data_IF_159926297608
#
_entry.id   IF_159926297608
#
_cell.length_a   1.000
_cell.length_b   1.000
_cell.length_c   1.000
_cell.angle_alpha   90.00
_cell.angle_beta   90.00
_cell.angle_gamma   90.00
#
_symmetry.space_group_name_H-M   'P 1'
#
loop_
_entity.id
_entity.type
_entity.pdbx_description
1 polymer ?
#
# COMPACT_ATOMS: atom_id res chain seq x y z
N UNK A 1 -2.75 1.45 29.56
CA UNK A 1 -4.03 1.03 29.94
C UNK A 1 -4.78 -0.23 29.63
N UNK A 2 -5.50 -0.92 30.35
CA UNK A 2 -6.01 -2.40 30.40
C UNK A 2 -6.89 -2.11 28.94
N UNK A 3 -8.12 -1.16 28.62
CA UNK A 3 -8.70 -1.14 27.58
C UNK A 3 -7.84 -0.82 26.39
N UNK A 4 -6.84 0.15 26.01
CA UNK A 4 -6.13 0.41 24.87
C UNK A 4 -5.93 -0.80 24.60
N UNK A 5 -4.89 -2.04 25.67
CA UNK A 5 -4.34 -3.08 25.11
C UNK A 5 -5.30 -4.04 24.88
N UNK A 6 -6.24 -4.56 25.02
CA UNK A 6 -7.67 -4.95 25.01
C UNK A 6 -8.02 -4.84 23.44
N UNK A 7 -8.33 -3.41 22.93
CA UNK A 7 -8.92 -2.84 21.93
C UNK A 7 -7.54 -3.52 20.70
N UNK A 8 -6.55 -2.94 20.89
CA UNK A 8 -5.30 -3.96 20.08
C UNK A 8 -5.42 -5.35 19.72
N UNK A 9 -5.49 -5.70 21.06
CA UNK A 9 -5.75 -7.30 20.93
C UNK A 9 -6.86 -7.49 20.04
N UNK A 10 -8.38 -7.51 20.13
CA UNK A 10 -9.29 -7.41 19.42
C UNK A 10 -8.98 -6.55 17.81
N UNK A 11 -8.02 -5.61 17.31
CA UNK A 11 -7.91 -5.38 15.90
C UNK A 11 -7.13 -6.21 15.25
N UNK A 12 -5.69 -6.84 16.24
CA UNK A 12 -4.79 -7.85 15.93
C UNK A 12 -5.43 -9.11 15.31
N UNK A 13 -6.71 -9.79 16.29
CA UNK A 13 -7.13 -10.72 16.21
C UNK A 13 -8.17 -10.74 14.48
N UNK A 14 -8.66 -9.16 14.71
CA UNK A 14 -10.10 -9.45 13.77
C UNK A 14 -8.81 -9.60 12.36
N UNK A 15 -7.84 -8.21 12.45
CA UNK A 15 -6.94 -8.44 11.23
C UNK A 15 -6.42 -10.42 10.57
N UNK A 16 -5.77 -10.99 11.99
CA UNK A 16 -5.61 -12.07 11.24
C UNK A 16 -6.90 -12.95 11.04
N UNK A 17 -8.12 -12.94 11.36
CA UNK A 17 -9.22 -13.72 10.91
C UNK A 17 -9.32 -13.12 9.44
N UNK A 18 -9.67 -11.80 9.12
CA UNK A 18 -9.34 -11.10 7.89
C UNK A 18 -8.19 -12.05 6.85
N UNK A 19 -6.88 -12.14 7.34
CA UNK A 19 -6.03 -12.85 6.31
C UNK A 19 -5.97 -14.08 6.49
N UNK A 20 -6.93 -14.82 7.06
CA UNK A 20 -7.30 -16.37 6.88
C UNK A 20 -8.10 -16.71 6.17
N UNK A 21 -8.90 -15.48 5.48
CA UNK A 21 -10.13 -15.89 4.16
C UNK A 21 -9.64 -15.92 3.12
N UNK A 22 -9.95 -17.09 2.51
CA UNK A 22 -9.40 -17.35 1.09
C UNK A 22 -9.33 -15.65 0.14
N UNK A 23 -8.80 -15.89 -0.64
CA UNK A 23 -8.40 -14.85 -1.54
C UNK A 23 -10.02 -14.40 -2.40
N UNK A 24 -10.21 -15.01 -2.81
CA UNK A 24 -11.65 -15.06 -3.76
C UNK A 24 -12.35 -14.27 -2.52
N UNK A 25 -12.82 -15.08 -1.66
CA UNK A 25 -13.64 -13.91 -0.44
C UNK A 25 -13.50 -12.28 -0.56
N UNK A 26 -11.96 -12.58 0.34
CA UNK A 26 -11.49 -10.72 0.38
C UNK A 26 -11.84 -9.85 -0.86
N UNK A 27 -11.37 -10.43 -1.89
CA UNK A 27 -11.71 -9.84 -3.40
C UNK A 27 -13.20 -9.26 -3.83
N UNK A 28 -14.42 -10.30 -3.45
CA UNK A 28 -15.60 -10.18 -3.95
C UNK A 28 -15.77 -8.96 -2.82
N UNK A 29 -15.73 -9.36 -1.48
CA UNK A 29 -15.78 -7.71 0.27
C UNK A 29 -15.53 -6.91 -0.37
N UNK A 30 -14.22 -6.69 -0.89
CA UNK A 30 -13.45 -5.55 -1.24
C UNK A 30 -13.99 -4.70 -2.24
N UNK A 31 -14.68 -5.80 -3.56
CA UNK A 31 -15.52 -5.20 -4.54
C UNK A 31 -16.98 -4.81 -4.08
N UNK A 32 -17.18 -5.36 -3.31
CA UNK A 32 -19.18 -5.27 -2.83
C UNK A 32 -18.77 -3.99 -2.02
N UNK A 33 -17.47 -3.65 -1.16
CA UNK A 33 -17.59 -2.71 -0.61
C UNK A 33 -17.18 -1.60 -1.57
N UNK A 34 -16.52 -1.34 -2.29
CA UNK A 34 -15.86 -0.47 -3.05
C UNK A 34 -17.25 -0.13 -4.15
N UNK A 35 -17.98 -1.07 -4.64
CA UNK A 35 -19.06 -0.75 -5.30
C UNK A 35 -20.19 0.02 -5.03
N UNK A 36 -20.81 -0.09 -3.45
CA UNK A 36 -21.22 0.85 -2.51
C UNK A 36 -20.64 1.98 -2.42
N UNK A 37 -19.75 2.25 -2.48
CA UNK A 37 -19.19 3.94 -2.56
C UNK A 37 -19.33 4.26 -4.05
N UNK A 38 -18.71 3.47 -5.14
CA UNK A 38 -19.22 3.81 -6.35
C UNK A 38 -20.63 4.58 -6.95
N UNK A 39 -21.63 3.20 -6.24
CA UNK A 39 -23.29 3.70 -6.57
C UNK A 39 -23.80 5.02 -5.94
N UNK A 40 -22.98 5.20 -4.62
CA UNK A 40 -22.69 6.50 -3.82
C UNK A 40 -22.52 7.85 -4.71
N UNK A 41 -21.37 7.70 -5.27
CA UNK A 41 -20.32 8.89 -5.62
C UNK A 41 -21.28 8.73 -6.87
N UNK A 42 -21.40 7.53 -8.28
CA UNK A 42 -21.78 8.04 -8.93
C UNK A 42 -23.70 8.92 -9.44
N UNK A 43 -24.39 8.16 -7.98
CA UNK A 43 -25.63 8.45 -8.16
C UNK A 43 -25.57 10.31 -7.70
N UNK A 44 -25.09 10.85 -6.64
CA UNK A 44 -24.65 12.19 -6.48
C UNK A 44 -24.22 13.10 -7.54
N UNK A 45 -23.06 12.28 -8.49
CA UNK A 45 -22.82 13.11 -9.79
C UNK A 45 -24.01 13.60 -10.71
N UNK A 46 -24.86 12.50 -10.84
CA UNK A 46 -25.66 12.17 -11.65
C UNK A 46 -27.31 12.87 -11.41
N UNK A 47 -27.44 13.29 -9.71
CA UNK A 47 -28.36 14.10 -9.31
C UNK A 47 -27.86 15.71 -9.67
N UNK A 48 -26.77 15.83 -9.66
CA UNK A 48 -26.47 16.95 -9.70
C UNK A 48 -26.22 17.82 -11.18
N UNK A 49 -26.01 16.62 -12.14
CA UNK A 49 -25.74 16.77 -13.35
C UNK A 49 -27.69 16.71 -14.15
N UNK A 50 -28.45 16.25 -13.21
CA UNK A 50 -29.63 16.12 -13.83
C UNK A 50 -30.50 17.54 -13.03
N UNK A 51 -29.85 18.32 -11.99
CA UNK A 51 -30.50 19.53 -11.41
C UNK A 51 -31.14 19.05 -10.40
N UNK A 52 -31.19 17.63 -9.74
CA UNK A 52 -31.99 16.85 -8.53
C UNK A 52 -31.47 17.62 -7.30
N UNK A 53 -29.91 17.52 -7.21
CA UNK A 53 -29.36 18.34 -6.21
C UNK A 53 -28.30 19.61 -6.74
N UNK A 54 -28.71 20.01 -5.44
CA UNK A 54 -27.72 21.81 -5.83
C UNK A 54 -26.62 22.30 -4.56
N UNK A 55 -26.02 23.47 -4.89
CA UNK A 55 -24.64 23.53 -3.63
C UNK A 55 -23.77 22.45 -3.81
N UNK A 56 -23.36 21.61 -4.32
CA UNK A 56 -22.60 21.10 -4.64
C UNK A 56 -21.26 20.59 -5.94
N UNK A 57 -20.05 20.94 -5.41
CA UNK A 57 -19.00 20.85 -6.69
C UNK A 57 -18.98 19.33 -7.03
N UNK A 58 -19.57 19.40 -8.29
CA UNK A 58 -19.10 18.36 -9.06
C UNK A 58 -17.71 17.51 -9.27
N UNK A 59 -16.76 18.53 -9.41
CA UNK A 59 -15.66 18.39 -9.59
C UNK A 59 -14.87 17.83 -8.61
N UNK A 60 -15.58 17.82 -6.98
CA UNK A 60 -15.12 17.11 -5.72
C UNK A 60 -15.72 15.76 -6.10
N UNK A 61 -16.37 15.34 -6.32
CA UNK A 61 -16.64 13.67 -6.20
C UNK A 61 -16.04 13.09 -7.38
N UNK A 62 -16.18 13.57 -8.81
CA UNK A 62 -15.13 13.21 -9.37
C UNK A 62 -13.51 12.80 -8.72
N UNK A 63 -13.45 13.93 -8.25
CA UNK A 63 -11.58 13.85 -8.00
C UNK A 63 -11.86 12.69 -6.74
N UNK A 64 -12.52 12.85 -5.47
CA UNK A 64 -12.70 11.67 -4.39
C UNK A 64 -12.55 10.40 -5.35
N UNK A 65 -13.55 10.42 -6.02
CA UNK A 65 -13.98 8.96 -7.03
C UNK A 65 -12.38 8.54 -7.49
N UNK A 66 -11.77 9.65 -8.38
CA UNK A 66 -9.99 9.33 -8.95
C UNK A 66 -9.54 9.02 -8.11
N UNK A 67 -9.21 9.86 -6.73
CA UNK A 67 -8.09 9.62 -5.78
C UNK A 67 -8.05 8.30 -5.18
N UNK A 68 -9.56 7.86 -4.91
CA UNK A 68 -9.85 6.36 -4.08
C UNK A 68 -9.56 5.66 -5.29
N UNK A 69 -9.28 5.16 -5.96
CA UNK A 69 -9.44 4.58 -7.41
C UNK A 69 -7.52 4.21 -7.27
N UNK A 70 -6.75 5.86 -7.99
CA UNK A 70 -5.56 5.69 -7.35
C UNK A 70 -5.11 5.25 -6.24
N UNK A 71 -5.55 5.08 -5.09
CA UNK A 71 -5.04 4.76 -3.99
C UNK A 71 -5.04 2.96 -4.47
N UNK A 72 -6.27 2.51 -4.65
CA UNK A 72 -5.98 1.01 -4.84
C UNK A 72 -5.35 0.51 -5.98
N UNK A 73 -5.30 1.39 -7.29
CA UNK A 73 -4.29 1.27 -8.05
C UNK A 73 -2.74 1.18 -8.11
N UNK A 74 -2.35 1.52 -7.07
CA UNK A 74 -1.28 2.12 -6.35
C UNK A 74 -0.55 0.92 -5.30
N UNK A 75 -1.49 -0.18 -4.95
CA UNK A 75 -1.14 -1.03 -4.04
C UNK A 75 -1.47 -2.44 -5.45
N UNK A 76 -1.72 -2.20 -6.64
CA UNK A 76 -1.49 -3.08 -7.35
C UNK A 76 -2.66 -4.07 -7.72
N UNK A 77 -4.21 -4.33 -7.11
CA UNK A 77 -4.89 -4.54 -7.23
C UNK A 77 -5.46 -4.08 -8.35
N UNK A 78 -5.05 -4.83 -9.16
CA UNK A 78 -5.46 -5.66 -10.43
C UNK A 78 -7.10 -5.42 -10.95
N UNK A 79 -7.48 -6.44 -10.49
CA UNK A 79 -9.10 -7.00 -10.62
C UNK A 79 -10.59 -6.31 -10.12
N UNK A 80 -9.64 -5.92 -8.50
CA UNK A 80 -10.69 -4.75 -8.42
C UNK A 80 -11.00 -3.40 -9.23
N UNK A 81 -9.75 -2.63 -9.61
CA UNK A 81 -9.62 -1.77 -10.62
C UNK A 81 -9.94 -1.87 -12.20
N UNK A 82 -10.45 -3.09 -12.56
CA UNK A 82 -10.57 -3.37 -14.01
C UNK A 82 -12.29 -3.55 -13.67
N UNK A 83 -12.96 -3.93 -12.83
CA UNK A 83 -14.29 -4.07 -12.23
C UNK A 83 -14.45 -2.62 -11.78
N UNK A 84 -14.10 -1.77 -11.39
CA UNK A 84 -14.36 -0.75 -10.98
C UNK A 84 -14.76 0.43 -12.23
N UNK A 85 -13.47 0.06 -13.19
CA UNK A 85 -13.70 0.81 -14.42
C UNK A 85 -14.54 0.23 -15.52
N UNK A 86 -14.90 -0.92 -15.62
CA UNK A 86 -16.15 -1.80 -15.99
C UNK A 86 -17.23 -1.06 -15.71
N UNK A 87 -17.45 -1.16 -14.01
CA UNK A 87 -18.47 -0.61 -13.27
C UNK A 87 -19.02 0.68 -14.06
N UNK A 88 -18.27 1.64 -14.24
CA UNK A 88 -18.06 3.36 -14.56
C UNK A 88 -18.53 3.40 -16.13
N UNK A 89 -18.03 2.43 -16.82
CA UNK A 89 -18.17 2.90 -17.72
C UNK A 89 -19.91 2.20 -18.77
N UNK A 90 -20.64 0.91 -17.64
CA UNK A 90 -21.83 0.74 -17.78
C UNK A 90 -23.08 2.22 -17.42
N UNK A 91 -22.29 2.56 -16.25
CA UNK A 91 -23.29 4.04 -15.29
C UNK A 91 -23.09 5.11 -16.76
N UNK A 92 -21.59 4.93 -17.90
CA UNK A 92 -21.62 6.47 -18.69
C UNK A 92 -22.72 5.96 -19.78
N UNK A 93 -22.43 4.52 -20.08
CA UNK A 93 -23.40 4.36 -20.91
C UNK A 93 -25.12 4.46 -21.13
N UNK A 94 -25.24 4.47 -19.71
CA UNK A 94 -26.83 4.86 -19.21
C UNK A 94 -26.83 6.34 -18.83
N UNK A 95 -26.18 7.23 -18.94
CA UNK A 95 -26.17 8.28 -18.76
C UNK A 95 -25.97 9.39 -19.85
N UNK A 96 -26.86 10.58 -20.48
CA UNK A 96 -26.33 11.01 -21.30
C UNK A 96 -25.37 12.38 -20.78
N UNK A 97 -24.95 12.25 -19.44
CA UNK A 97 -24.00 13.09 -19.37
C UNK A 97 -23.17 12.18 -18.74
N UNK A 98 -21.99 11.78 -19.32
CA UNK A 98 -20.47 10.54 -18.77
C UNK A 98 -20.35 11.11 -17.14
N UNK A 99 -20.32 10.02 -15.84
CA UNK A 99 -19.98 10.58 -14.97
C UNK A 99 -18.61 10.41 -14.64
N UNK A 100 -17.32 9.99 -15.88
CA UNK A 100 -16.10 10.81 -16.44
C UNK A 100 -16.33 10.50 -17.94
N UNK A 101 -15.27 11.28 -18.68
CA UNK A 101 -14.96 11.08 -19.82
C UNK A 101 -14.23 10.03 -20.46
N UNK A 102 -13.78 9.17 -20.94
CA UNK A 102 -12.89 8.47 -21.38
C UNK A 102 -11.38 8.94 -22.03
N UNK A 103 -11.42 10.15 -21.58
CA UNK A 103 -10.20 11.04 -21.74
C UNK A 103 -9.32 10.45 -20.10
N UNK A 104 -10.36 10.55 -18.83
CA UNK A 104 -9.64 10.42 -17.96
C UNK A 104 -9.05 10.01 -17.41
N UNK A 105 -7.65 10.43 -16.44
CA UNK A 105 -7.03 9.15 -16.01
C UNK A 105 -7.18 7.76 -15.28
N UNK A 106 -8.53 7.90 -14.55
CA UNK A 106 -9.51 6.34 -14.09
C UNK A 106 -9.07 5.56 -15.44
N UNK A 107 -8.89 5.49 -16.40
CA UNK A 107 -9.50 4.78 -17.33
C UNK A 107 -8.00 3.98 -17.81
N UNK A 108 -6.65 4.84 -17.24
CA UNK A 108 -5.63 4.17 -17.14
C UNK A 108 -5.13 3.58 -16.30
N UNK A 109 -5.95 3.60 -15.17
CA UNK A 109 -5.57 3.16 -13.82
C UNK A 109 -5.31 1.33 -13.68
N UNK A 110 -5.98 0.47 -14.78
CA UNK A 110 -5.75 -1.05 -14.74
C UNK A 110 -3.97 -1.09 -15.19
N UNK A 111 -3.61 0.00 -16.18
CA UNK A 111 -2.21 -0.50 -16.79
C UNK A 111 -1.16 0.29 -15.46
N UNK A 112 -1.81 1.18 -14.96
CA UNK A 112 -1.02 1.50 -13.27
C UNK A 112 -0.89 0.53 -12.33
N UNK A 113 -1.97 -0.19 -12.11
CA UNK A 113 -1.87 -1.28 -11.40
C UNK A 113 -1.25 -2.45 -11.62
N UNK A 114 -1.34 -2.79 -13.11
CA UNK A 114 -0.61 -3.83 -13.80
C UNK A 114 0.97 -3.81 -13.59
N UNK A 115 1.74 -2.50 -13.50
CA UNK A 115 3.05 -1.98 -12.98
C UNK A 115 3.24 -2.18 -12.15
N UNK A 116 2.13 -1.94 -11.13
CA UNK A 116 2.83 -2.04 -10.04
C UNK A 116 2.84 -3.09 -9.01
N UNK A 117 1.87 -4.09 -10.04
CA UNK A 117 1.66 -5.59 -9.57
C UNK A 117 3.30 -6.21 -10.35
N UNK A 118 3.49 -5.95 -11.51
CA UNK A 118 5.11 -6.63 -12.06
C UNK A 118 6.35 -6.15 -11.28
N UNK A 119 6.13 -4.59 -10.46
CA UNK A 119 7.03 -4.33 -9.66
C UNK A 119 7.23 -5.46 -8.52
N UNK A 120 6.41 -5.66 -8.01
CA UNK A 120 6.13 -6.03 -6.47
C UNK A 120 6.63 -7.86 -6.55
N UNK A 121 6.09 -7.77 -7.89
CA UNK A 121 6.54 -9.53 -8.13
C UNK A 121 7.96 -9.60 -8.67
N UNK A 122 8.44 -8.92 -9.22
CA UNK A 122 10.05 -8.69 -9.45
C UNK A 122 10.90 -8.50 -8.33
N UNK A 123 10.10 -7.61 -7.57
CA UNK A 123 10.85 -7.35 -5.89
C UNK A 123 10.74 -8.67 -5.25
N UNK A 124 9.98 -9.70 -5.16
CA UNK A 124 9.46 -10.75 -4.46
C UNK A 124 10.56 -11.55 -4.92
N UNK A 125 10.64 -12.17 -6.40
CA UNK A 125 11.79 -12.63 -7.05
C UNK A 125 12.94 -12.43 -6.58
N UNK A 126 13.30 -11.44 -6.52
CA UNK A 126 15.05 -10.70 -6.40
C UNK A 126 15.46 -11.27 -5.80
N UNK A 127 16.56 -12.37 -5.51
CA UNK A 127 17.23 -12.68 -4.42
C UNK A 127 17.95 -11.96 -3.75
N UNK A 128 18.19 -12.18 -2.34
CA UNK A 128 18.19 -10.73 -1.16
C UNK A 128 19.85 -10.77 -1.55
N UNK A 129 20.61 -9.60 -1.48
CA UNK A 129 21.31 -9.50 -1.33
C UNK A 129 22.19 -9.44 0.12
N UNK A 130 23.36 -10.16 0.57
CA UNK A 130 23.89 -9.88 1.68
C UNK A 130 25.22 -9.78 1.91
N UNK A 131 25.65 -9.03 2.82
CA UNK A 131 27.42 -9.06 3.65
C UNK A 131 27.08 -9.29 4.73
N UNK A 132 28.47 -9.95 4.93
CA UNK A 132 28.76 -10.27 6.80
C UNK A 132 29.85 -9.42 6.99
N UNK A 133 29.53 -9.32 8.07
CA UNK A 133 30.61 -8.41 9.12
C UNK A 133 30.69 -9.45 10.45
N UNK A 134 32.02 -8.71 11.06
CA UNK A 134 32.57 -9.15 12.71
C UNK A 134 31.34 -10.00 13.17
N UNK A 135 30.05 -8.72 13.33
CA UNK A 135 29.06 -8.49 14.67
C UNK A 135 28.03 -9.33 13.66
N UNK A 136 27.70 -9.60 12.71
CA UNK A 136 26.44 -10.30 12.34
C UNK A 136 26.52 -10.35 9.97
N UNK A 137 25.53 -9.33 10.01
CA UNK A 137 25.33 -9.42 8.37
C UNK A 137 23.97 -8.54 8.08
N UNK A 138 24.57 -7.21 6.87
CA UNK A 138 23.82 -6.52 6.06
C UNK A 138 22.91 -7.04 5.05
N UNK A 139 21.62 -6.88 4.87
CA UNK A 139 20.77 -7.82 4.28
C UNK A 139 19.91 -6.99 3.27
N UNK A 140 19.93 -6.95 2.36
CA UNK A 140 19.13 -6.16 0.82
C UNK A 140 17.74 -6.87 0.90
N UNK A 141 16.76 -6.44 2.09
CA UNK A 141 15.56 -7.51 1.56
C UNK A 141 14.63 -6.64 0.74
N UNK A 142 14.61 -7.47 -0.80
CA UNK A 142 14.07 -6.88 -1.80
C UNK A 142 12.16 -7.12 -1.39
N UNK A 143 12.05 -8.27 -1.27
CA UNK A 143 11.00 -8.36 -0.80
C UNK A 143 9.80 -7.70 -0.18
N UNK A 144 10.54 -7.41 1.03
CA UNK A 144 10.07 -6.18 2.01
C UNK A 144 10.63 -4.52 1.92
N UNK A 145 11.42 -4.41 0.89
CA UNK A 145 11.94 -2.92 0.42
C UNK A 145 12.65 -2.39 1.71
N UNK A 146 13.80 -3.29 2.28
CA UNK A 146 14.37 -2.72 3.72
C UNK A 146 15.78 -3.19 3.52
N UNK A 147 16.41 -2.45 4.26
CA UNK A 147 17.59 -2.59 4.27
C UNK A 147 17.59 -3.11 5.79
N UNK A 148 18.27 -4.26 5.78
CA UNK A 148 18.15 -4.79 7.68
C UNK A 148 20.14 -5.54 7.68
N UNK A 149 19.74 -4.66 9.39
CA UNK A 149 21.09 -5.08 9.79
C UNK A 149 21.00 -6.20 10.93
N UNK A 150 21.79 -7.42 10.53
CA UNK A 150 20.85 -8.16 11.84
C UNK A 150 22.45 -8.72 12.11
N UNK A 151 22.38 -8.50 14.10
CA UNK A 151 23.35 -9.05 14.75
C UNK A 151 23.57 -10.52 15.29
N UNK A 152 24.69 -10.83 15.08
CA UNK A 152 24.68 -12.94 15.84
C UNK A 152 24.29 -12.41 17.64
N UNK A 153 24.55 -11.24 18.22
CA UNK A 153 24.12 -10.68 19.67
C UNK A 153 23.33 -9.64 19.83
N UNK A 154 22.53 -9.68 20.89
CA UNK A 154 21.88 -7.95 21.06
C UNK A 154 23.23 -7.10 21.21
N UNK A 155 23.26 -5.82 20.20
CA UNK A 155 23.96 -4.94 20.18
C UNK A 155 24.31 -3.71 21.41
N UNK A 156 25.62 -3.68 21.87
CA UNK A 156 25.42 -2.68 23.22
C UNK A 156 24.57 -1.80 23.27
N UNK A 157 24.61 -0.45 23.98
CA UNK A 157 23.28 0.53 24.11
C UNK A 157 24.09 1.78 23.05
N UNK A 158 25.41 1.98 22.91
CA UNK A 158 25.92 2.69 22.01
C UNK A 158 25.65 2.82 20.65
N UNK A 159 25.67 1.60 19.99
CA UNK A 159 25.65 1.07 18.78
C UNK A 159 23.59 0.87 18.54
N UNK A 160 23.07 0.93 19.65
CA UNK A 160 21.88 0.75 19.09
C UNK A 160 21.44 2.44 19.41
N UNK A 161 21.84 3.27 19.93
CA UNK A 161 21.35 4.89 19.88
C UNK A 161 22.06 5.04 18.46
N UNK A 162 22.68 4.51 18.16
CA UNK A 162 23.75 4.92 16.65
C UNK A 162 22.48 4.56 15.69
N UNK A 163 22.00 3.68 15.66
CA UNK A 163 21.09 2.85 14.77
C UNK A 163 20.00 3.75 14.73
N UNK A 164 19.33 4.49 15.83
CA UNK A 164 18.65 5.11 16.08
C UNK A 164 18.44 6.30 15.04
N UNK A 165 19.61 7.41 15.60
CA UNK A 165 19.79 8.55 15.24
C UNK A 165 20.24 7.79 13.46
N UNK A 166 20.79 7.13 12.71
CA UNK A 166 20.37 6.87 11.12
C UNK A 166 19.62 6.35 11.31
N UNK A 167 17.85 6.40 11.58
CA UNK A 167 16.84 6.38 11.49
C UNK A 167 16.45 4.26 10.98
N UNK A 168 17.44 3.84 11.45
CA UNK A 168 17.22 2.60 11.84
C UNK A 168 16.25 1.77 12.89
N UNK A 169 15.12 1.04 13.17
CA UNK A 169 13.78 0.74 13.30
C UNK A 169 14.20 -0.46 13.96
N UNK A 170 14.37 -0.99 14.99
CA UNK A 170 14.24 -2.55 15.40
C UNK A 170 13.09 -2.94 14.92
N UNK A 171 12.85 -4.38 14.17
CA UNK A 171 11.59 -5.12 13.90
C UNK A 171 11.90 -6.90 14.85
N UNK A 172 11.06 -6.91 16.15
CA UNK A 172 11.03 -7.92 16.26
C UNK A 172 10.33 -9.11 15.52
N UNK A 173 9.63 -8.77 14.35
CA UNK A 173 9.50 -9.85 13.45
C UNK A 173 10.39 -10.34 12.82
N UNK A 174 11.40 -9.60 12.37
CA UNK A 174 12.73 -9.82 11.35
C UNK A 174 13.60 -9.97 12.51
N UNK A 175 13.87 -9.98 13.42
CA UNK A 175 15.09 -9.82 14.16
C UNK A 175 16.10 -8.88 13.79
N UNK A 176 15.90 -8.06 13.21
CA UNK A 176 16.18 -7.14 12.47
C UNK A 176 16.56 -5.66 12.83
N UNK A 177 17.75 -4.41 12.76
CA UNK A 177 17.04 -3.32 12.37
C UNK A 177 17.03 -2.94 11.26
N UNK A 178 16.27 -2.51 10.91
CA UNK A 178 15.53 -1.73 9.15
C UNK A 178 15.36 -0.66 9.12
N UNK A 179 15.02 -0.41 7.84
CA UNK A 179 14.83 1.04 7.32
C UNK A 179 14.40 0.62 6.01
N UNK A 180 13.98 1.57 5.53
CA UNK A 180 13.22 1.61 3.75
C UNK A 180 14.82 1.33 3.01
N UNK A 181 14.80 0.72 2.01
CA UNK A 181 16.00 0.37 1.28
C UNK A 181 15.97 1.52 0.22
N UNK A 182 16.82 2.34 0.70
CA UNK A 182 16.99 3.57 -0.32
C UNK A 182 19.21 3.52 -0.51
N UNK A 183 19.55 4.27 -0.87
CA UNK A 183 20.83 4.55 -1.34
C UNK A 183 21.56 5.34 0.10
N UNK A 184 20.53 5.87 0.73
CA UNK A 184 20.65 7.09 1.89
C UNK A 184 20.76 6.00 3.23
N UNK A 185 19.87 4.45 2.81
CA UNK A 185 20.12 3.60 4.06
C UNK A 185 21.57 2.54 4.00
N UNK A 186 21.49 2.51 2.53
CA UNK A 186 23.39 2.07 2.35
C UNK A 186 24.09 2.90 2.83
N UNK A 187 24.33 4.00 2.86
CA UNK A 187 25.02 5.22 3.24
C UNK A 187 25.04 4.91 5.12
N UNK A 188 23.94 5.05 5.41
CA UNK A 188 23.68 4.92 6.84
C UNK A 188 24.22 3.98 7.32
N UNK A 189 24.08 2.91 7.01
CA UNK A 189 24.74 1.22 7.08
C UNK A 189 26.49 1.14 7.68
N UNK A 190 27.08 1.67 6.07
CA UNK A 190 28.44 1.88 6.02
C UNK A 190 28.78 3.04 6.97
N UNK A 191 28.26 4.43 7.65
CA UNK A 191 28.59 5.11 8.73
C UNK A 191 28.29 4.23 10.18
N UNK A 192 27.38 3.59 10.38
CA UNK A 192 27.02 3.05 11.15
C UNK A 192 27.84 1.93 11.64
N UNK A 193 28.40 0.97 10.70
CA UNK A 193 28.89 -0.10 10.88
C UNK A 193 30.63 -0.12 10.65
N UNK A 194 30.67 1.34 10.25
CA UNK A 194 32.59 1.73 9.53
C UNK A 194 33.01 0.01 8.57
N UNK A 195 32.26 -0.09 7.53
CA UNK A 195 32.07 -1.01 6.74
C UNK A 195 31.83 -0.57 5.04
N UNK A 196 33.02 -1.48 4.38
CA UNK A 196 32.33 -0.99 2.81
C UNK A 196 31.16 -2.28 2.64
N UNK A 197 30.16 -1.54 1.45
CA UNK A 197 28.93 -2.65 1.64
C UNK A 197 28.49 -2.35 -0.10
#
# INVERSE_FOLDING_TARGET
NFMQWRERALESIAKAIEAAKPEEQRQEEAWQELKKDLDRTITSIHALDTGKERGYNRALFVNNLAGRLTTIAGKGNVELIERAVAYIREWNAKFTKPVVTERHSIFKLPETARKVREQQEERENKQNKEVSFDKGKVVWNYAEDRLQIIFDQIPDAEMRMELKRHAFKWSPRNQAWQRQLTRNAEYAARQVLKIEL
#
